data_IF_402852978272
#
_entry.id   IF_402852978272
#
_cell.length_a   1.000
_cell.length_b   1.000
_cell.length_c   1.000
_cell.angle_alpha   90.00
_cell.angle_beta   90.00
_cell.angle_gamma   90.00
#
_symmetry.space_group_name_H-M   'P 1'
#
loop_
_entity.id
_entity.type
_entity.pdbx_description
1 polymer ?
#
# COMPACT_ATOMS: atom_id res chain seq x y z
N UNK A 1 -52.32 -26.42 12.80
CA UNK A 1 -51.32 -27.34 12.44
C UNK A 1 -51.00 -26.33 11.19
N UNK A 2 -49.28 -26.18 11.32
CA UNK A 2 -49.38 -25.11 10.10
C UNK A 2 -49.48 -26.19 8.74
N UNK A 3 -49.60 -26.14 7.57
CA UNK A 3 -49.96 -26.78 5.97
C UNK A 3 -48.41 -26.99 6.28
N UNK A 4 -47.96 -28.18 5.27
CA UNK A 4 -46.56 -28.46 4.81
C UNK A 4 -46.11 -27.51 3.65
N UNK A 5 -47.31 -26.76 2.98
CA UNK A 5 -47.06 -26.24 1.83
C UNK A 5 -46.06 -24.43 2.53
N UNK A 6 -46.70 -24.06 3.58
CA UNK A 6 -46.68 -23.19 4.86
C UNK A 6 -44.57 -22.86 5.10
N UNK A 7 -45.13 -24.26 5.76
CA UNK A 7 -43.40 -24.68 6.38
C UNK A 7 -42.38 -24.56 5.47
N UNK A 8 -42.63 -25.22 3.75
CA UNK A 8 -41.74 -25.09 2.47
C UNK A 8 -41.61 -23.87 2.36
N UNK A 9 -42.49 -22.76 2.31
CA UNK A 9 -41.93 -21.61 1.89
C UNK A 9 -41.46 -20.73 2.87
N UNK A 10 -41.75 -21.25 4.00
CA UNK A 10 -41.04 -20.08 5.32
C UNK A 10 -39.28 -20.92 5.21
N UNK A 11 -39.29 -21.98 4.70
CA UNK A 11 -37.58 -22.42 4.52
C UNK A 11 -37.12 -21.94 3.20
N UNK A 12 -37.93 -21.97 2.21
CA UNK A 12 -37.54 -20.87 1.08
C UNK A 12 -37.11 -19.50 1.46
N UNK A 13 -37.78 -18.92 2.00
CA UNK A 13 -38.13 -17.96 2.81
C UNK A 13 -36.52 -17.19 3.53
N UNK A 14 -36.54 -18.32 4.86
CA UNK A 14 -35.16 -18.26 5.46
C UNK A 14 -33.54 -18.80 4.38
N UNK A 15 -33.86 -19.77 3.58
CA UNK A 15 -32.94 -19.98 2.74
C UNK A 15 -32.03 -18.34 1.81
N UNK A 16 -33.21 -18.30 1.57
CA UNK A 16 -33.27 -16.51 0.53
C UNK A 16 -32.74 -15.60 1.59
N UNK A 17 -32.54 -15.46 2.98
CA UNK A 17 -32.62 -14.34 3.23
C UNK A 17 -31.03 -15.09 3.92
N UNK A 18 -30.58 -15.72 4.21
CA UNK A 18 -29.57 -16.42 4.52
C UNK A 18 -28.36 -15.89 3.73
N UNK A 19 -28.77 -15.93 2.48
CA UNK A 19 -28.11 -15.83 1.24
C UNK A 19 -27.73 -14.61 0.89
N UNK A 20 -28.63 -13.91 0.93
CA UNK A 20 -28.57 -12.86 0.43
C UNK A 20 -27.87 -11.91 2.00
N UNK A 21 -28.19 -12.07 3.03
CA UNK A 21 -27.63 -11.88 4.68
C UNK A 21 -25.89 -12.05 3.88
N UNK A 22 -25.20 -13.03 3.73
CA UNK A 22 -24.05 -13.32 3.05
C UNK A 22 -23.43 -12.45 2.29
N UNK A 23 -24.16 -12.49 1.01
CA UNK A 23 -23.73 -11.59 -0.05
C UNK A 23 -23.42 -9.94 0.31
N UNK A 24 -24.53 -9.58 1.25
CA UNK A 24 -24.57 -8.36 1.81
C UNK A 24 -23.00 -8.25 2.78
N UNK A 25 -22.51 -8.84 3.67
CA UNK A 25 -21.74 -9.19 4.45
C UNK A 25 -20.73 -9.51 3.44
N UNK A 26 -20.59 -9.84 2.73
CA UNK A 26 -19.16 -10.04 1.73
C UNK A 26 -18.68 -8.76 1.36
N UNK A 27 -19.94 -8.03 0.16
CA UNK A 27 -19.66 -6.73 -0.20
C UNK A 27 -19.50 -5.76 0.95
N UNK A 28 -19.82 -5.85 2.40
CA UNK A 28 -19.37 -4.57 3.02
C UNK A 28 -18.23 -5.15 3.74
N UNK A 29 -17.39 -6.04 3.91
CA UNK A 29 -16.04 -6.64 4.27
C UNK A 29 -14.97 -6.06 2.99
N UNK A 30 -15.60 -6.70 1.75
CA UNK A 30 -14.47 -5.98 0.59
C UNK A 30 -14.71 -4.26 0.43
N UNK A 31 -15.73 -3.90 0.65
CA UNK A 31 -15.47 -2.43 0.66
C UNK A 31 -14.86 -2.00 2.03
N UNK A 32 -14.83 -2.28 3.63
CA UNK A 32 -13.74 -2.16 4.43
C UNK A 32 -12.38 -2.16 4.28
N UNK A 33 -12.31 -3.52 3.47
CA UNK A 33 -10.93 -3.83 3.31
C UNK A 33 -10.50 -2.62 2.43
N UNK A 34 -10.81 -2.68 1.59
CA UNK A 34 -10.62 -1.26 0.44
C UNK A 34 -10.55 -0.08 0.88
N UNK A 35 -11.17 0.63 2.12
CA UNK A 35 -10.86 1.67 2.71
C UNK A 35 -9.87 1.08 3.37
N UNK A 36 -10.16 0.87 4.38
CA UNK A 36 -8.57 0.53 5.69
C UNK A 36 -7.14 0.18 4.72
N UNK A 37 -6.62 0.18 3.54
CA UNK A 37 -6.00 -0.73 2.75
C UNK A 37 -5.77 0.86 1.92
N UNK A 38 -6.36 1.83 1.05
CA UNK A 38 -6.61 3.33 1.42
C UNK A 38 -6.00 4.29 2.36
N UNK A 39 -6.87 3.84 3.32
CA UNK A 39 -6.11 4.72 4.64
C UNK A 39 -5.12 4.27 5.03
N UNK A 40 -4.03 3.46 5.24
CA UNK A 40 -2.77 2.33 5.38
C UNK A 40 -2.29 3.29 4.46
N UNK A 41 -2.36 3.03 2.99
CA UNK A 41 -1.45 4.10 2.23
C UNK A 41 -1.34 5.59 2.83
N UNK A 42 -2.68 6.08 2.40
CA UNK A 42 -2.49 7.30 2.85
C UNK A 42 -1.90 7.76 4.42
N UNK A 43 -1.81 6.94 5.18
CA UNK A 43 -1.03 7.36 7.09
C UNK A 43 0.60 7.10 6.46
N UNK A 44 0.88 6.46 5.68
CA UNK A 44 2.60 5.81 5.11
C UNK A 44 3.37 6.87 4.04
N UNK A 45 2.37 7.63 3.08
CA UNK A 45 2.61 8.66 2.41
C UNK A 45 3.64 9.38 2.71
N UNK A 46 4.92 9.63 2.32
CA UNK A 46 5.79 10.71 2.22
C UNK A 46 6.55 10.25 3.96
N UNK A 47 6.58 9.49 4.50
CA UNK A 47 6.82 8.87 5.51
C UNK A 47 8.19 7.66 5.34
N UNK A 48 8.97 7.55 6.11
CA UNK A 48 10.11 6.75 6.18
C UNK A 48 10.02 5.80 6.65
N UNK A 49 9.70 4.57 6.15
CA UNK A 49 8.85 2.94 6.35
C UNK A 49 9.94 2.28 7.62
N UNK A 50 11.53 2.98 8.14
CA UNK A 50 11.94 2.38 8.57
C UNK A 50 11.67 3.22 10.41
N UNK A 51 11.65 4.46 10.47
CA UNK A 51 11.10 4.75 11.51
C UNK A 51 10.01 5.64 11.68
N UNK A 52 8.96 6.11 10.55
CA UNK A 52 8.03 6.88 10.31
C UNK A 52 7.76 8.23 10.28
N UNK A 53 8.79 9.15 10.33
CA UNK A 53 9.49 10.36 10.25
C UNK A 53 9.13 11.05 8.81
N UNK A 54 8.87 12.22 8.61
CA UNK A 54 8.51 12.73 7.56
C UNK A 54 9.68 12.13 6.51
N UNK A 55 9.50 12.76 5.28
CA UNK A 55 10.17 12.31 4.45
C UNK A 55 10.70 13.98 3.52
N UNK A 56 11.65 14.75 3.53
CA UNK A 56 11.90 15.96 2.84
C UNK A 56 12.94 15.84 2.04
N UNK A 57 11.93 16.32 0.74
CA UNK A 57 12.87 17.16 -0.61
C UNK A 57 14.22 18.06 -0.17
N UNK A 58 15.35 17.35 -0.83
CA UNK A 58 16.86 18.30 -0.24
C UNK A 58 16.83 18.42 -1.83
N UNK A 59 18.00 19.50 -2.28
CA UNK A 59 18.36 18.85 -3.71
C UNK A 59 20.13 18.65 -2.90
N UNK A 60 20.48 17.62 -3.51
CA UNK A 60 21.85 16.48 -3.96
C UNK A 60 22.28 16.47 -5.23
N UNK A 61 23.59 17.59 -5.61
CA UNK A 61 24.08 17.62 -6.90
C UNK A 61 23.36 18.40 -7.84
N UNK A 62 22.46 19.18 -7.74
CA UNK A 62 21.06 20.05 -8.55
C UNK A 62 19.75 18.53 -8.92
N UNK A 63 19.89 17.59 -8.07
CA UNK A 63 19.00 16.64 -7.79
C UNK A 63 17.67 16.78 -6.91
N UNK A 64 16.49 16.29 -6.90
CA UNK A 64 16.35 16.38 -5.98
C UNK A 64 15.96 14.84 -5.15
N UNK A 65 16.13 14.71 -4.19
CA UNK A 65 15.81 13.38 -3.44
C UNK A 65 15.44 13.48 -2.18
N UNK A 66 14.29 12.58 -1.77
CA UNK A 66 13.87 12.74 -0.45
C UNK A 66 14.19 12.25 0.50
N UNK A 67 14.90 12.86 2.13
CA UNK A 67 15.37 13.05 2.81
C UNK A 67 14.72 12.68 4.16
N UNK A 68 14.74 11.45 4.98
CA UNK A 68 13.94 11.09 6.29
C UNK A 68 14.87 12.16 6.96
N UNK A 69 13.90 12.53 7.68
CA UNK A 69 14.41 13.67 8.99
C UNK A 69 14.75 13.24 10.55
N UNK A 70 14.48 11.58 9.92
CA UNK A 70 14.53 11.02 11.73
C UNK A 70 16.00 10.30 11.29
N UNK A 71 16.09 9.14 10.55
CA UNK A 71 16.83 8.49 10.19
C UNK A 71 18.29 8.55 9.55
N UNK A 72 17.81 10.00 8.86
CA UNK A 72 19.15 10.24 7.65
C UNK A 72 18.52 9.53 6.67
N UNK A 73 18.06 8.74 6.18
CA UNK A 73 17.38 7.42 4.64
C UNK A 73 17.26 8.35 3.81
N UNK A 74 17.66 7.88 2.47
CA UNK A 74 17.43 8.49 1.57
C UNK A 74 16.53 7.58 0.61
N UNK A 75 15.57 8.29 0.21
CA UNK A 75 14.28 7.30 -0.87
C UNK A 75 14.35 8.23 -2.22
N UNK A 76 14.64 7.33 -3.13
CA UNK A 76 15.08 7.91 -4.75
C UNK A 76 13.62 7.52 -5.41
N UNK A 77 13.25 8.08 -6.37
CA UNK A 77 12.15 7.83 -7.16
C UNK A 77 13.05 6.96 -8.33
N UNK A 78 12.14 5.67 -9.30
CA UNK A 78 12.20 5.26 -10.37
C UNK A 78 13.05 6.28 -10.99
N UNK A 79 14.52 6.14 -11.85
CA UNK A 79 14.81 7.17 -12.57
C UNK A 79 15.84 8.41 -12.08
N UNK A 80 15.70 8.69 -10.85
CA UNK A 80 16.75 9.10 -9.29
C UNK A 80 18.17 8.67 -9.45
N UNK A 81 17.96 7.44 -9.53
CA UNK A 81 19.29 6.59 -8.70
C UNK A 81 19.95 6.75 -10.02
N UNK A 82 19.80 6.78 -11.37
CA UNK A 82 20.72 6.43 -12.60
C UNK A 82 20.89 7.94 -12.61
N UNK A 83 20.24 9.08 -12.57
CA UNK A 83 20.77 10.33 -12.86
C UNK A 83 22.23 10.80 -11.62
N UNK A 84 22.16 9.90 -10.42
CA UNK A 84 22.98 10.27 -9.46
C UNK A 84 24.10 9.40 -9.88
N UNK A 85 23.80 8.39 -9.86
CA UNK A 85 24.95 7.07 -10.03
C UNK A 85 26.13 7.98 -11.31
N UNK A 86 24.79 8.12 -12.89
CA UNK A 86 25.80 8.86 -13.77
C UNK A 86 26.89 9.96 -13.48
N UNK A 87 26.32 10.56 -12.45
CA UNK A 87 27.01 12.21 -12.26
C UNK A 87 28.28 11.86 -10.85
N UNK A 88 28.03 10.72 -10.73
CA UNK A 88 29.59 10.16 -9.47
C UNK A 88 30.51 9.19 -10.37
N UNK A 89 30.94 9.76 -11.25
CA UNK A 89 32.23 9.10 -11.53
C UNK A 89 33.74 9.28 -10.61
N UNK A 90 33.22 8.55 -9.41
CA UNK A 90 34.94 8.04 -8.45
C UNK A 90 33.94 7.51 -7.03
N UNK A 91 32.80 8.19 -6.95
CA UNK A 91 31.89 7.74 -5.21
C UNK A 91 31.85 6.40 -5.14
N UNK A 92 31.54 6.49 -3.92
CA UNK A 92 30.94 4.78 -3.31
C UNK A 92 29.86 4.42 -3.50
N UNK A 93 29.16 5.15 -4.01
CA UNK A 93 27.47 5.12 -4.64
C UNK A 93 27.39 4.51 -6.07
N UNK A 94 28.72 4.82 -6.77
CA UNK A 94 28.94 4.52 -8.24
C UNK A 94 29.81 3.14 -8.16
N UNK A 95 30.58 2.69 -7.30
CA UNK A 95 31.07 1.52 -7.25
C UNK A 95 30.48 0.54 -6.34
N UNK A 96 28.86 0.45 -5.37
CA UNK A 96 28.01 0.14 -4.74
C UNK A 96 27.61 -0.63 -5.71
N UNK A 97 27.06 0.19 -7.27
CA UNK A 97 26.31 -0.57 -7.71
C UNK A 97 26.50 -0.88 -9.37
N UNK A 98 27.90 -1.01 -9.81
CA UNK A 98 28.70 -1.67 -10.63
C UNK A 98 29.00 -2.85 -10.01
N UNK A 99 29.21 -3.77 -8.84
CA UNK A 99 28.57 -4.27 -8.51
C UNK A 99 27.39 -5.42 -8.68
N UNK A 100 26.37 -4.90 -8.80
CA UNK A 100 25.20 -5.25 -8.78
C UNK A 100 24.26 -5.85 -10.01
N UNK A 101 25.51 -5.33 -10.98
CA UNK A 101 25.52 -6.13 -12.42
C UNK A 101 26.06 -7.39 -12.69
N UNK A 102 26.84 -7.26 -11.93
CA UNK A 102 27.67 -8.75 -12.15
C UNK A 102 27.22 -10.67 -11.35
#
# INVERSE_FOLDING_TARGET
MANKWDERKKALEDEYFVKKEKELIEKLKARKETEASQAVKEICRMRCPKCGEPLKERSFQKILIDQCTGCGGIWLDPGEIEEVAGREQGSWLGKLWQRVEK
#
